data_IF_091459751689
#
_entry.id   IF_091459751689
#
_cell.length_a   1.000
_cell.length_b   1.000
_cell.length_c   1.000
_cell.angle_alpha   90.00
_cell.angle_beta   90.00
_cell.angle_gamma   90.00
#
_symmetry.space_group_name_H-M   'P 1'
#
loop_
_entity.id
_entity.type
_entity.pdbx_description
1 polymer ?
#
# COMPACT_ATOMS: atom_id res chain seq x y z
N UNK A 1 2.44 0.08 16.27
CA UNK A 1 2.28 -0.69 17.31
C UNK A 1 0.97 -1.40 17.34
N UNK A 2 -0.07 -0.86 17.13
CA UNK A 2 -1.33 -1.74 17.25
C UNK A 2 -1.06 -2.46 16.39
N UNK A 3 -1.37 -2.40 14.84
CA UNK A 3 -1.30 -3.60 13.43
C UNK A 3 -0.13 -4.39 14.17
N UNK A 4 1.06 -4.53 14.45
CA UNK A 4 1.87 -5.39 14.58
C UNK A 4 1.57 -5.65 15.93
N UNK A 5 1.09 -5.58 16.94
CA UNK A 5 0.62 -6.44 17.99
C UNK A 5 -1.05 -7.03 17.19
N UNK A 6 -1.41 -6.88 16.94
CA UNK A 6 -2.44 -7.49 16.45
C UNK A 6 -2.32 -8.29 15.53
N UNK A 7 -1.36 -8.21 14.28
CA UNK A 7 -0.56 -9.48 13.46
C UNK A 7 0.23 -10.44 14.57
N UNK A 8 0.61 -9.79 15.15
CA UNK A 8 1.51 -10.89 16.60
C UNK A 8 0.79 -11.95 17.50
N UNK A 9 -0.39 -10.91 17.95
CA UNK A 9 -1.81 -12.14 18.67
C UNK A 9 -2.10 -12.82 17.73
N UNK A 10 -2.67 -12.39 16.30
CA UNK A 10 -2.80 -13.31 14.96
C UNK A 10 -2.08 -14.64 14.98
N UNK A 11 -0.70 -14.20 14.80
CA UNK A 11 0.46 -15.26 14.69
C UNK A 11 0.62 -16.18 16.03
N UNK A 12 0.61 -15.70 17.30
CA UNK A 12 0.62 -16.33 18.67
C UNK A 12 -0.54 -17.01 18.56
N UNK A 13 -1.80 -16.67 18.21
CA UNK A 13 -2.99 -17.45 18.17
C UNK A 13 -3.10 -18.74 17.20
N UNK A 14 -2.50 -18.48 15.83
CA UNK A 14 -2.07 -19.44 15.46
C UNK A 14 -1.18 -20.38 15.48
N UNK A 15 -0.30 -20.21 16.24
CA UNK A 15 0.97 -21.35 16.85
C UNK A 15 0.30 -22.26 17.96
N UNK A 16 -0.38 -21.73 18.95
CA UNK A 16 -0.65 -22.57 20.07
C UNK A 16 -1.71 -23.78 19.93
N UNK A 17 -1.79 -23.70 18.66
CA UNK A 17 -2.52 -25.19 18.05
C UNK A 17 -2.03 -26.16 17.37
N UNK A 18 -0.67 -26.22 16.90
CA UNK A 18 0.35 -27.06 15.93
C UNK A 18 1.65 -27.46 16.46
N UNK A 19 1.65 -27.36 17.74
CA UNK A 19 3.30 -27.56 18.07
C UNK A 19 3.80 -28.60 17.97
N UNK A 20 3.19 -29.63 18.24
CA UNK A 20 3.17 -31.16 18.33
C UNK A 20 3.83 -31.42 17.01
N UNK A 21 3.96 -31.39 15.58
CA UNK A 21 4.14 -31.53 14.03
C UNK A 21 4.63 -30.57 13.29
N UNK A 22 4.52 -29.67 13.81
CA UNK A 22 5.37 -27.97 13.19
C UNK A 22 6.85 -28.37 13.45
N UNK A 23 7.16 -29.32 14.73
CA UNK A 23 8.57 -28.57 14.84
C UNK A 23 9.24 -29.70 13.95
N UNK A 24 8.99 -30.79 13.59
CA UNK A 24 9.83 -31.75 12.56
C UNK A 24 9.71 -30.99 11.41
N UNK A 25 8.41 -30.20 11.01
CA UNK A 25 8.40 -29.78 9.25
C UNK A 25 8.99 -28.62 9.17
N UNK A 26 9.37 -27.44 10.21
CA UNK A 26 9.72 -26.16 9.91
C UNK A 26 11.32 -26.84 9.65
N UNK A 27 12.23 -27.90 10.78
CA UNK A 27 13.32 -28.10 10.52
C UNK A 27 13.96 -28.81 9.34
N UNK A 28 12.65 -29.84 8.46
CA UNK A 28 12.84 -30.24 7.49
C UNK A 28 13.06 -29.29 6.20
N UNK A 29 11.87 -27.98 6.83
CA UNK A 29 11.94 -27.01 5.17
C UNK A 29 13.03 -26.25 5.80
N UNK A 30 13.89 -25.73 6.84
CA UNK A 30 15.24 -25.28 6.75
C UNK A 30 16.21 -26.31 6.18
N UNK A 31 16.27 -27.42 6.32
CA UNK A 31 17.25 -28.49 5.34
C UNK A 31 16.63 -28.44 3.78
N UNK A 32 15.47 -28.09 3.62
CA UNK A 32 15.02 -27.50 1.77
C UNK A 32 15.52 -26.12 1.40
N UNK A 33 15.60 -25.55 2.40
CA UNK A 33 15.25 -24.48 1.92
C UNK A 33 16.95 -23.94 1.74
N UNK A 34 17.65 -24.13 3.01
CA UNK A 34 18.89 -24.09 2.98
C UNK A 34 19.71 -24.55 1.71
N UNK A 35 19.86 -25.51 1.11
CA UNK A 35 20.57 -25.39 0.12
C UNK A 35 19.54 -24.92 -1.58
N UNK A 36 19.00 -24.28 -1.42
CA UNK A 36 18.06 -23.55 -1.96
C UNK A 36 18.44 -22.06 -2.28
N UNK A 37 19.09 -21.15 -1.08
CA UNK A 37 19.88 -20.84 -0.79
C UNK A 37 21.31 -19.97 -1.18
N UNK A 38 21.75 -21.19 -1.63
CA UNK A 38 23.05 -21.04 -2.62
C UNK A 38 23.11 -19.56 -3.23
N UNK A 39 22.25 -18.62 -3.76
CA UNK A 39 22.63 -17.56 -4.10
C UNK A 39 23.21 -16.58 -3.08
N UNK A 40 22.43 -16.66 -1.59
CA UNK A 40 22.40 -15.70 -0.36
C UNK A 40 23.70 -16.11 0.14
N UNK A 41 23.92 -17.03 -0.06
CA UNK A 41 25.50 -17.92 0.90
C UNK A 41 26.44 -18.19 -0.12
N UNK A 42 26.68 -17.83 -1.14
CA UNK A 42 27.52 -17.32 -2.04
C UNK A 42 28.19 -16.23 -1.52
N UNK A 43 29.92 -16.92 -1.43
CA UNK A 43 31.05 -16.00 -0.56
C UNK A 43 31.37 -14.99 -1.36
N UNK A 44 30.61 -14.43 -2.45
CA UNK A 44 30.87 -13.01 -2.89
C UNK A 44 29.64 -11.96 -2.47
N UNK A 45 28.35 -12.57 -1.65
CA UNK A 45 27.95 -11.71 -0.98
C UNK A 45 27.85 -10.91 0.45
N UNK A 46 27.89 -9.59 0.65
CA UNK A 46 28.24 -9.64 1.98
C UNK A 46 27.01 -10.23 3.17
N UNK A 47 26.00 -10.40 2.64
CA UNK A 47 25.26 -11.70 4.01
C UNK A 47 25.87 -12.77 4.58
N UNK A 48 26.84 -13.54 3.32
CA UNK A 48 27.93 -14.75 3.65
C UNK A 48 28.76 -14.14 4.51
N UNK A 49 29.33 -12.91 4.67
CA UNK A 49 30.48 -12.31 5.36
C UNK A 49 29.92 -12.13 6.66
N UNK A 50 28.82 -11.91 6.90
CA UNK A 50 27.79 -11.09 7.84
C UNK A 50 27.78 -12.15 8.83
N UNK A 51 27.29 -13.44 8.43
CA UNK A 51 27.03 -14.84 9.00
C UNK A 51 28.31 -15.27 9.04
N UNK A 52 29.40 -15.75 8.29
CA UNK A 52 30.50 -15.74 9.04
C UNK A 52 31.40 -15.00 10.02
N UNK A 53 31.02 -13.51 10.39
CA UNK A 53 31.63 -12.55 11.25
C UNK A 53 31.15 -13.28 12.62
N UNK A 54 29.24 -13.34 12.22
CA UNK A 54 28.76 -13.57 13.65
C UNK A 54 29.29 -15.37 14.63
N UNK A 55 29.19 -16.00 13.26
CA UNK A 55 29.48 -17.44 13.83
C UNK A 55 30.85 -17.60 14.45
N UNK A 56 31.81 -16.56 13.90
CA UNK A 56 33.02 -16.79 14.31
C UNK A 56 33.09 -16.43 15.68
N UNK A 57 32.34 -15.38 16.31
CA UNK A 57 32.39 -14.57 17.13
C UNK A 57 31.79 -15.32 18.26
N UNK A 58 30.64 -16.51 17.75
CA UNK A 58 30.41 -16.99 18.56
C UNK A 58 31.24 -18.45 19.21
N UNK A 59 31.79 -18.98 18.42
CA UNK A 59 32.59 -20.14 18.57
C UNK A 59 33.95 -19.50 19.12
N UNK A 60 34.22 -18.01 19.52
CA UNK A 60 35.18 -17.89 20.58
C UNK A 60 36.04 -17.98 19.33
N UNK A 61 36.58 -17.75 18.25
CA UNK A 61 37.16 -16.74 16.98
C UNK A 61 37.33 -15.26 16.75
N UNK A 62 37.55 -14.87 17.49
CA UNK A 62 37.76 -13.46 17.63
C UNK A 62 38.14 -13.38 15.90
N UNK A 63 39.52 -13.27 15.88
CA UNK A 63 40.34 -12.97 14.36
C UNK A 63 39.51 -13.19 13.69
N UNK A 64 39.11 -13.64 13.01
CA UNK A 64 38.60 -14.66 12.06
C UNK A 64 36.96 -13.51 11.96
N UNK A 65 36.00 -13.55 13.33
CA UNK A 65 34.80 -12.25 13.34
C UNK A 65 35.71 -11.13 12.67
N UNK A 66 36.64 -10.67 13.35
CA UNK A 66 37.09 -9.49 13.40
C UNK A 66 37.85 -9.47 11.38
N UNK A 67 38.28 -9.89 11.04
CA UNK A 67 38.33 -9.78 9.69
C UNK A 67 36.91 -9.50 8.85
N UNK A 68 36.32 -10.89 8.83
CA UNK A 68 35.29 -10.41 8.25
C UNK A 68 34.33 -9.06 8.27
N UNK A 69 34.22 -8.65 9.81
CA UNK A 69 33.78 -7.76 9.96
C UNK A 69 34.53 -6.46 8.92
N UNK A 70 35.89 -6.38 9.05
CA UNK A 70 37.09 -5.09 8.65
C UNK A 70 36.45 -5.41 6.83
N UNK A 71 36.27 -6.65 6.64
CA UNK A 71 35.98 -6.77 4.59
C UNK A 71 34.65 -6.47 4.52
N UNK A 72 33.57 -6.46 5.35
CA UNK A 72 32.47 -5.68 5.40
C UNK A 72 32.49 -3.90 5.45
N UNK A 73 33.35 -3.59 6.14
CA UNK A 73 33.54 -2.25 6.53
C UNK A 73 34.28 -1.66 5.20
N UNK A 74 35.37 -2.39 4.73
CA UNK A 74 35.77 -1.96 3.50
C UNK A 74 34.61 -1.94 2.35
N UNK A 75 34.47 -2.97 2.14
CA UNK A 75 33.38 -3.04 0.37
C UNK A 75 31.99 -2.29 1.26
N UNK A 76 31.96 -2.16 2.48
CA UNK A 76 30.77 -1.19 2.33
C UNK A 76 31.00 0.63 2.14
N UNK A 77 32.25 0.82 1.92
CA UNK A 77 32.89 2.19 2.07
C UNK A 77 33.26 2.16 0.77
N UNK A 78 34.03 1.12 -0.34
CA UNK A 78 33.93 1.04 -1.53
C UNK A 78 32.18 1.04 -2.25
N UNK A 79 32.00 0.42 -2.24
CA UNK A 79 30.34 0.26 -2.62
C UNK A 79 29.61 2.35 -2.54
N UNK A 80 30.46 2.64 -1.58
CA UNK A 80 29.82 4.44 -1.14
C UNK A 80 30.58 4.96 -2.04
N UNK A 81 31.88 5.15 -2.24
CA UNK A 81 32.58 5.65 -3.46
C UNK A 81 31.85 5.46 -4.57
N UNK A 82 31.57 4.31 -4.74
CA UNK A 82 31.62 3.64 -6.35
C UNK A 82 30.00 4.87 -6.47
N UNK A 83 29.18 4.60 -6.12
CA UNK A 83 28.07 5.02 -5.66
C UNK A 83 28.01 6.63 -5.67
N UNK A 84 28.73 7.45 -5.22
CA UNK A 84 28.96 8.84 -5.21
C UNK A 84 29.75 9.08 -6.67
N UNK A 85 30.35 8.23 -7.43
CA UNK A 85 30.74 8.46 -8.55
C UNK A 85 29.91 8.08 -9.78
N UNK A 86 29.12 7.16 -9.61
CA UNK A 86 28.55 6.76 -10.38
C UNK A 86 27.06 7.79 -10.29
N UNK A 87 26.87 8.05 -8.92
CA UNK A 87 25.59 9.04 -9.19
C UNK A 87 26.50 10.56 -9.39
N UNK A 88 27.86 10.63 -9.83
CA UNK A 88 28.25 12.24 -10.15
C UNK A 88 27.97 12.22 -11.52
N UNK A 89 28.71 10.99 -12.25
CA UNK A 89 28.79 10.68 -13.51
C UNK A 89 27.79 10.92 -14.52
N UNK A 90 26.65 9.65 -13.94
CA UNK A 90 25.50 8.85 -14.74
C UNK A 90 24.33 9.68 -13.84
N UNK A 91 24.10 9.78 -12.97
CA UNK A 91 22.74 10.58 -12.12
C UNK A 91 22.56 11.96 -12.14
N UNK A 92 23.67 12.79 -12.09
CA UNK A 92 23.58 14.23 -11.68
C UNK A 92 23.53 14.67 -13.26
N UNK A 93 24.57 14.49 -14.15
CA UNK A 93 23.73 15.10 -15.82
C UNK A 93 22.06 14.28 -15.97
N UNK A 94 21.65 13.89 -15.89
CA UNK A 94 20.91 13.58 -16.19
C UNK A 94 19.45 14.19 -15.19
N UNK A 95 19.56 13.98 -14.15
CA UNK A 95 18.45 14.99 -12.93
C UNK A 95 19.00 16.45 -13.44
N UNK A 96 20.50 16.75 -13.78
CA UNK A 96 20.49 18.50 -13.96
C UNK A 96 19.75 18.69 -15.92
N UNK A 97 19.82 17.96 -16.69
CA UNK A 97 19.00 18.11 -17.52
C UNK A 97 17.75 18.00 -17.67
N UNK A 98 17.36 17.13 -16.92
CA UNK A 98 15.61 17.33 -16.09
C UNK A 98 15.35 18.25 -15.44
N UNK A 99 16.00 18.87 -14.95
CA UNK A 99 15.75 20.29 -14.18
C UNK A 99 16.26 21.69 -14.92
N UNK A 100 16.34 21.35 -15.87
CA UNK A 100 17.34 22.65 -16.90
C UNK A 100 16.34 22.61 -18.31
N UNK A 101 15.85 21.44 -18.83
CA UNK A 101 14.97 21.13 -20.12
C UNK A 101 14.23 22.15 -20.15
N UNK A 102 14.47 23.04 -21.22
CA UNK A 102 13.53 24.36 -21.24
C UNK A 102 12.02 23.71 -21.45
N UNK A 103 11.23 24.59 -21.13
CA UNK A 103 9.59 24.28 -20.94
C UNK A 103 9.01 24.40 -22.49
N UNK A 104 9.45 23.57 -23.71
CA UNK A 104 8.84 23.55 -24.75
C UNK A 104 7.74 22.91 -24.90
N UNK A 105 6.61 23.08 -25.89
CA UNK A 105 4.87 22.67 -25.79
C UNK A 105 5.26 21.10 -26.34
N UNK A 106 6.19 20.23 -25.67
CA UNK A 106 6.42 18.79 -26.50
C UNK A 106 5.14 18.07 -25.99
N UNK A 107 4.40 17.14 -26.44
CA UNK A 107 3.45 16.70 -26.31
C UNK A 107 3.98 15.60 -25.32
N UNK A 108 4.17 15.64 -23.75
CA UNK A 108 4.43 14.34 -23.09
C UNK A 108 3.52 12.95 -23.40
N UNK A 109 4.48 11.82 -23.68
CA UNK A 109 4.11 10.68 -23.98
C UNK A 109 3.03 10.88 -22.17
N UNK A 110 3.33 11.51 -21.21
CA UNK A 110 2.32 10.74 -20.33
C UNK A 110 1.06 11.94 -20.02
N UNK A 111 1.26 12.98 -21.18
CA UNK A 111 -0.37 13.55 -21.52
C UNK A 111 -0.86 13.48 -22.42
N UNK A 112 -0.35 12.61 -23.57
CA UNK A 112 -1.02 11.42 -24.55
C UNK A 112 -1.99 10.88 -24.15
N UNK A 113 -0.81 9.86 -23.53
CA UNK A 113 -1.71 8.82 -22.75
C UNK A 113 -2.63 8.59 -21.73
N UNK A 114 -2.47 9.79 -20.57
CA UNK A 114 -3.62 10.56 -20.10
C UNK A 114 -4.69 11.02 -20.53
N UNK A 115 -4.54 11.60 -21.30
CA UNK A 115 -5.87 11.90 -22.32
C UNK A 115 -6.04 10.54 -22.85
N UNK A 116 -5.64 10.11 -23.29
CA UNK A 116 -6.17 8.22 -23.86
C UNK A 116 -6.63 7.63 -23.26
N UNK A 117 -6.79 7.81 -21.91
CA UNK A 117 -6.85 6.86 -20.68
C UNK A 117 -8.14 7.34 -19.80
N UNK A 118 -8.62 8.88 -20.19
CA UNK A 118 -9.77 9.65 -19.90
C UNK A 118 -10.71 9.73 -21.33
N UNK A 119 -10.04 9.52 -22.63
CA UNK A 119 -10.85 9.91 -23.59
C UNK A 119 -12.55 9.64 -23.89
N UNK A 120 -13.22 8.09 -22.84
CA UNK A 120 -14.72 7.68 -22.93
C UNK A 120 -15.71 9.28 -21.98
N UNK A 121 -14.21 9.50 -21.10
CA UNK A 121 -15.25 10.76 -20.04
C UNK A 121 -15.81 11.57 -20.48
N UNK A 122 -16.70 12.06 -19.70
CA UNK A 122 -17.40 13.32 -19.89
C UNK A 122 -16.50 14.39 -20.06
N UNK A 123 -17.12 15.64 -20.46
CA UNK A 123 -15.77 16.93 -20.44
C UNK A 123 -14.86 17.11 -18.99
N UNK A 124 -15.84 17.66 -18.52
CA UNK A 124 -15.55 18.15 -16.84
C UNK A 124 -14.67 17.25 -16.23
N UNK A 125 -15.01 15.42 -15.83
CA UNK A 125 -14.30 14.79 -15.60
C UNK A 125 -13.05 14.38 -16.13
N UNK A 126 -13.04 14.78 -17.91
CA UNK A 126 -11.71 14.26 -18.41
C UNK A 126 -10.93 15.02 -17.64
N UNK A 127 -10.72 16.68 -18.04
CA UNK A 127 -10.17 17.50 -17.82
C UNK A 127 -9.46 17.38 -15.65
N UNK A 128 -10.57 16.91 -14.71
CA UNK A 128 -9.94 16.73 -13.80
C UNK A 128 -9.04 15.88 -13.06
N UNK A 129 -9.56 14.35 -14.02
CA UNK A 129 -8.81 12.95 -14.08
C UNK A 129 -7.36 13.11 -14.78
N UNK A 130 -7.70 14.09 -15.92
CA UNK A 130 -5.92 14.20 -17.01
C UNK A 130 -4.63 15.24 -15.81
N UNK A 131 -5.31 15.95 -15.37
CA UNK A 131 -5.10 17.00 -14.14
C UNK A 131 -4.63 16.22 -12.89
N UNK A 132 -5.42 15.25 -12.16
CA UNK A 132 -4.82 14.13 -11.10
C UNK A 132 -3.88 12.96 -11.75
N UNK A 133 -3.94 12.40 -13.12
CA UNK A 133 -3.44 11.49 -13.62
C UNK A 133 -1.65 12.59 -13.61
N UNK A 134 -1.72 13.53 -14.20
CA UNK A 134 -0.64 14.24 -14.86
C UNK A 134 0.32 14.81 -13.84
N UNK A 135 -0.74 15.37 -12.51
CA UNK A 135 -0.23 15.61 -11.01
C UNK A 135 0.87 14.30 -10.71
N UNK A 136 0.17 13.00 -10.68
CA UNK A 136 0.53 12.01 -10.39
C UNK A 136 1.71 11.30 -10.92
N UNK A 137 1.66 11.23 -11.87
CA UNK A 137 3.20 10.84 -13.30
C UNK A 137 4.12 12.24 -12.98
N UNK A 138 3.96 13.25 -13.15
CA UNK A 138 4.57 14.19 -12.41
C UNK A 138 5.80 13.90 -10.83
N UNK A 139 5.23 13.12 -10.21
CA UNK A 139 6.03 12.87 -9.04
C UNK A 139 7.19 11.75 -9.08
N UNK A 140 8.01 10.89 -9.98
CA UNK A 140 8.59 9.62 -9.76
C UNK A 140 9.35 9.00 -8.46
N UNK A 141 9.36 9.95 -7.53
CA UNK A 141 9.46 9.59 -6.27
C UNK A 141 8.64 9.05 -5.71
N UNK A 142 7.08 9.20 -5.79
CA UNK A 142 6.03 8.90 -5.42
C UNK A 142 5.82 7.60 -6.01
N UNK A 143 5.35 7.20 -7.17
CA UNK A 143 4.68 6.56 -8.07
C UNK A 143 6.33 5.31 -8.13
N UNK A 144 7.40 5.68 -8.13
CA UNK A 144 8.50 4.57 -8.17
C UNK A 144 8.20 3.73 -6.60
N UNK A 145 8.25 4.16 -5.47
CA UNK A 145 7.48 3.77 -4.25
C UNK A 145 6.17 2.51 -4.18
N UNK A 146 5.15 3.40 -5.03
CA UNK A 146 4.14 2.35 -5.59
C UNK A 146 4.06 1.43 -6.34
N UNK A 147 4.91 1.48 -7.31
CA UNK A 147 5.20 0.40 -8.06
C UNK A 147 6.11 -1.03 -7.90
N UNK A 148 6.88 -0.31 -6.40
CA UNK A 148 7.67 -1.54 -6.16
C UNK A 148 7.04 -2.04 -4.89
N UNK A 149 6.43 -1.23 -4.50
CA UNK A 149 5.48 -1.93 -3.10
C UNK A 149 4.42 -2.91 -3.59
N UNK A 150 3.89 -2.37 -5.03
CA UNK A 150 2.88 -3.46 -5.66
C UNK A 150 3.20 -4.62 -6.77
N UNK A 151 4.68 -4.16 -6.99
CA UNK A 151 5.26 -4.84 -7.70
C UNK A 151 6.09 -6.21 -7.13
N UNK A 152 6.51 -6.25 -5.17
CA UNK A 152 6.68 -6.97 -5.13
C UNK A 152 5.55 -8.00 -4.26
N UNK A 153 4.36 -6.93 -4.30
CA UNK A 153 3.02 -7.29 -3.25
C UNK A 153 2.46 -8.79 -4.39
N UNK A 154 3.19 -8.13 -5.90
CA UNK A 154 2.38 -9.25 -7.14
C UNK A 154 3.40 -10.19 -6.67
N UNK A 155 4.36 -10.22 -7.15
CA UNK A 155 6.07 -10.96 -7.06
C UNK A 155 5.39 -12.33 -5.95
N UNK A 156 5.35 -11.50 -5.27
CA UNK A 156 5.00 -12.70 -3.75
C UNK A 156 3.41 -13.34 -3.91
N UNK A 157 2.58 -12.60 -4.80
CA UNK A 157 1.25 -13.62 -4.62
C UNK A 157 1.10 -14.56 -6.08
N UNK A 158 1.86 -14.21 -6.68
CA UNK A 158 2.46 -14.60 -8.33
C UNK A 158 3.60 -16.43 -7.26
N UNK A 159 4.33 -16.28 -6.46
CA UNK A 159 5.02 -17.26 -5.89
C UNK A 159 4.03 -17.79 -5.00
N UNK A 160 2.58 -17.61 -4.48
CA UNK A 160 2.42 -18.18 -3.36
C UNK A 160 1.96 -19.81 -3.58
N UNK A 161 1.73 -20.29 -4.67
CA UNK A 161 1.57 -21.35 -5.15
C UNK A 161 2.02 -22.59 -4.71
N UNK A 162 3.68 -21.98 -4.06
CA UNK A 162 4.38 -22.39 -3.47
C UNK A 162 4.27 -23.20 -2.01
N UNK A 163 3.25 -22.04 -1.54
CA UNK A 163 2.42 -22.57 -0.12
C UNK A 163 1.54 -23.24 0.15
N UNK A 164 0.88 -23.49 -1.32
CA UNK A 164 -0.67 -24.29 -1.66
C UNK A 164 -0.12 -25.89 -1.71
N UNK A 165 1.16 -25.71 -2.16
CA UNK A 165 1.57 -27.47 -2.42
C UNK A 165 2.15 -28.11 -0.95
N UNK A 166 2.17 -27.91 0.05
CA UNK A 166 1.88 -28.01 1.07
C UNK A 166 0.39 -28.48 1.48
N UNK A 167 -0.29 -29.84 1.76
CA UNK A 167 -1.09 -29.90 2.04
C UNK A 167 -1.74 -29.36 3.28
N UNK A 168 -2.02 -27.91 3.27
CA UNK A 168 -2.49 -26.85 4.59
C UNK A 168 -3.81 -27.45 4.33
N UNK A 169 -4.23 -27.34 6.24
CA UNK A 169 -6.02 -27.03 6.30
C UNK A 169 -6.48 -26.22 5.70
N UNK A 170 -8.16 -25.94 5.57
CA UNK A 170 -8.54 -25.60 4.83
C UNK A 170 -8.63 -24.20 5.82
N UNK A 171 -8.70 -24.09 7.26
CA UNK A 171 -8.84 -23.01 7.97
C UNK A 171 -7.59 -22.13 7.87
N UNK A 172 -6.46 -22.42 7.50
CA UNK A 172 -5.28 -22.13 7.10
C UNK A 172 -5.22 -21.31 5.84
N UNK A 173 -5.71 -21.65 5.00
CA UNK A 173 -5.47 -21.03 3.35
C UNK A 173 -6.44 -19.84 3.58
N UNK A 174 -8.19 -20.00 4.51
CA UNK A 174 -8.77 -18.74 4.70
C UNK A 174 -7.99 -17.69 5.50
N UNK A 175 -7.24 -17.77 5.94
CA UNK A 175 -6.19 -16.75 7.51
C UNK A 175 -5.48 -16.60 6.45
N UNK A 176 -4.84 -17.22 5.46
CA UNK A 176 -3.81 -16.62 4.99
C UNK A 176 -4.35 -15.51 3.75
N UNK A 177 -5.85 -16.12 3.36
CA UNK A 177 -6.56 -15.44 2.63
C UNK A 177 -6.45 -13.77 3.18
N UNK A 178 -7.23 -14.12 4.14
CA UNK A 178 -7.81 -12.72 5.15
C UNK A 178 -6.56 -11.93 5.57
N UNK A 179 -5.33 -12.40 5.87
CA UNK A 179 -4.32 -11.49 5.56
C UNK A 179 -3.73 -10.55 4.31
N UNK A 180 -4.33 -11.84 3.37
CA UNK A 180 -3.14 -10.71 2.14
C UNK A 180 -4.38 -9.76 2.01
N UNK A 181 -5.81 -10.05 2.14
CA UNK A 181 -6.49 -8.63 2.12
C UNK A 181 -5.90 -7.46 3.00
N UNK A 182 -5.93 -7.58 4.22
CA UNK A 182 -5.90 -6.69 5.22
C UNK A 182 -4.08 -6.08 4.54
N UNK A 183 -3.16 -7.27 4.50
CA UNK A 183 -1.65 -6.05 3.74
C UNK A 183 -2.07 -5.30 3.41
N UNK A 184 -2.55 -5.54 1.86
CA UNK A 184 -3.32 -4.86 0.10
C UNK A 184 -4.14 -3.86 0.64
N UNK A 185 -4.84 -4.01 1.71
CA UNK A 185 -5.32 -2.77 1.96
C UNK A 185 -4.94 -1.23 3.00
N UNK A 186 -3.27 -2.14 3.62
CA UNK A 186 -2.44 -1.49 4.40
C UNK A 186 -1.44 -0.51 3.13
N UNK A 187 -1.12 -1.54 2.61
CA UNK A 187 -0.48 -1.03 1.11
C UNK A 187 -1.46 0.20 0.44
N UNK A 188 -2.38 0.10 0.50
CA UNK A 188 -3.31 0.71 -0.73
C UNK A 188 -3.69 2.03 -0.05
N UNK A 189 -3.91 2.14 2.00
CA UNK A 189 -4.28 3.09 2.57
C UNK A 189 -2.94 4.05 2.86
N UNK A 190 -1.87 3.69 2.69
CA UNK A 190 -0.74 4.18 2.94
C UNK A 190 -0.55 5.23 1.16
N UNK A 191 -0.79 4.61 0.48
CA UNK A 191 -0.40 5.36 -0.72
C UNK A 191 -1.81 6.51 -1.08
N UNK A 192 -2.99 6.00 -0.67
CA UNK A 192 -4.16 6.93 -0.31
C UNK A 192 -3.66 8.07 0.20
N UNK A 193 -2.87 8.03 1.22
CA UNK A 193 -2.85 9.14 2.11
C UNK A 193 -2.00 10.26 1.21
N UNK A 194 -1.18 9.60 0.36
CA UNK A 194 0.10 10.39 -0.65
C UNK A 194 -0.46 10.80 -1.72
N UNK A 195 -1.59 10.13 -2.44
CA UNK A 195 -1.64 10.41 -3.45
C UNK A 195 -3.13 11.06 -3.90
N UNK A 196 -3.76 11.24 -2.77
CA UNK A 196 -5.46 10.77 -3.13
C UNK A 196 -6.07 12.06 -1.75
N UNK A 197 -5.32 11.90 -0.86
CA UNK A 197 -5.56 13.00 0.61
C UNK A 197 -5.36 14.51 0.23
N UNK A 198 -3.76 14.57 -0.57
CA UNK A 198 -3.48 15.97 -0.56
C UNK A 198 -3.87 16.49 -1.59
N UNK A 199 -4.42 16.11 -2.83
CA UNK A 199 -4.70 16.70 -4.09
C UNK A 199 -5.89 17.83 -3.98
N UNK A 200 -6.79 17.77 -2.70
CA UNK A 200 -7.77 18.96 -3.01
C UNK A 200 -7.07 20.28 -2.18
N UNK A 201 -5.94 20.05 -1.52
CA UNK A 201 -5.37 21.10 -0.92
C UNK A 201 -4.72 21.67 -1.90
N UNK A 202 -4.09 21.14 -3.05
CA UNK A 202 -3.47 21.42 -4.07
C UNK A 202 -4.44 21.93 -5.13
N UNK A 203 -5.18 21.85 -5.07
CA UNK A 203 -6.54 22.60 -5.98
C UNK A 203 -7.01 23.80 -5.19
N UNK A 204 -6.44 24.13 -4.20
CA UNK A 204 -6.84 25.01 -3.31
C UNK A 204 -6.91 26.40 -3.55
N UNK A 205 -5.72 26.67 -4.51
CA UNK A 205 -5.85 28.12 -4.96
C UNK A 205 -6.51 28.49 -6.26
N UNK A 206 -7.03 27.37 -6.95
CA UNK A 206 -7.95 27.33 -8.25
C UNK A 206 -9.26 26.67 -7.91
N UNK A 207 -9.88 26.85 -6.31
CA UNK A 207 -10.91 26.79 -6.03
C UNK A 207 -12.08 27.71 -6.63
N UNK A 208 -11.77 29.00 -6.34
CA UNK A 208 -12.28 30.22 -7.04
C UNK A 208 -13.06 30.09 -8.50
N UNK A 209 -12.06 29.80 -9.60
CA UNK A 209 -12.46 29.27 -10.43
C UNK A 209 -13.14 27.82 -10.72
N UNK A 210 -13.10 26.67 -9.80
CA UNK A 210 -14.22 25.80 -9.66
C UNK A 210 -15.79 26.22 -9.59
N UNK A 211 -15.59 27.13 -8.43
CA UNK A 211 -16.67 27.47 -8.41
C UNK A 211 -17.99 28.58 -8.79
N UNK A 212 -16.76 29.27 -9.97
CA UNK A 212 -17.42 29.74 -11.29
C UNK A 212 -18.21 29.03 -12.32
N UNK A 213 -17.40 27.55 -12.34
CA UNK A 213 -17.79 26.51 -13.12
C UNK A 213 -18.69 26.67 -12.98
N UNK A 214 -20.10 26.16 -14.12
CA UNK A 214 -21.34 26.00 -14.10
C UNK A 214 -21.39 23.98 -13.01
N UNK A 215 -20.46 23.29 -12.77
CA UNK A 215 -20.35 22.30 -12.81
C UNK A 215 -20.33 22.11 -10.66
N UNK A 216 -20.28 23.38 -10.43
CA UNK A 216 -20.08 23.34 -8.57
C UNK A 216 -18.91 22.34 -8.32
N UNK A 217 -18.92 22.74 -6.59
CA UNK A 217 -18.11 22.01 -5.78
C UNK A 217 -18.01 20.88 -5.25
N UNK A 218 -19.09 20.40 -5.56
CA UNK A 218 -19.93 19.27 -5.15
C UNK A 218 -19.61 18.02 -6.17
N UNK A 219 -19.45 18.33 -7.44
CA UNK A 219 -19.11 17.95 -8.56
C UNK A 219 -17.99 17.29 -8.62
N UNK A 220 -16.88 18.07 -8.10
CA UNK A 220 -15.42 18.32 -8.22
C UNK A 220 -15.47 16.89 -6.98
N UNK A 221 -15.33 16.89 -6.10
CA UNK A 221 -15.80 15.64 -5.04
C UNK A 221 -15.94 14.53 -5.37
N UNK A 222 -17.25 14.43 -5.86
CA UNK A 222 -17.82 13.15 -6.30
C UNK A 222 -17.06 12.71 -7.47
N UNK A 223 -16.38 13.40 -8.54
CA UNK A 223 -15.44 13.14 -9.85
C UNK A 223 -14.61 12.36 -8.97
N UNK A 224 -13.72 13.01 -8.07
CA UNK A 224 -12.70 12.57 -7.18
C UNK A 224 -12.65 11.16 -6.75
N UNK A 225 -14.07 11.41 -6.12
CA UNK A 225 -14.38 10.01 -5.54
C UNK A 225 -14.54 8.93 -5.98
N UNK A 226 -14.65 9.41 -7.10
CA UNK A 226 -15.78 8.01 -7.97
C UNK A 226 -14.19 7.64 -9.22
N UNK A 227 -12.90 8.21 -9.55
CA UNK A 227 -12.14 7.66 -10.01
C UNK A 227 -11.31 7.14 -9.07
N UNK A 228 -10.82 7.96 -8.07
CA UNK A 228 -9.98 7.16 -7.08
C UNK A 228 -10.97 5.91 -6.68
N UNK A 229 -11.63 5.53 -6.57
CA UNK A 229 -12.56 4.47 -5.92
C UNK A 229 -12.14 3.21 -6.75
N UNK A 230 -12.48 3.49 -8.19
CA UNK A 230 -12.59 3.05 -9.36
C UNK A 230 -10.93 2.49 -9.38
N UNK A 231 -9.90 3.29 -9.34
CA UNK A 231 -8.76 2.60 -9.09
C UNK A 231 -7.96 1.69 -8.12
N UNK A 232 -8.75 2.24 -7.37
CA UNK A 232 -8.69 1.24 -5.35
C UNK A 232 -9.10 0.38 -5.73
N UNK A 233 -10.61 0.04 -6.65
CA UNK A 233 -11.16 -0.73 -6.63
C UNK A 233 -10.22 -2.10 -7.55
N UNK A 234 -10.15 -1.62 -8.43
CA UNK A 234 -8.88 -2.42 -9.73
C UNK A 234 -7.84 -2.83 -9.10
N UNK A 235 -7.02 -2.04 -7.87
CA UNK A 235 -5.74 -2.29 -7.36
C UNK A 235 -6.24 -3.47 -6.06
N UNK A 236 -7.25 -3.21 -5.61
CA UNK A 236 -7.31 -4.44 -4.54
C UNK A 236 -7.72 -5.37 -5.17
N UNK A 237 -8.87 -4.93 -5.85
CA UNK A 237 -9.36 -6.84 -6.04
C UNK A 237 -8.42 -7.38 -7.45
N UNK A 238 -7.90 -6.45 -8.20
CA UNK A 238 -6.73 -7.16 -9.03
C UNK A 238 -6.10 -8.08 -8.12
N UNK A 239 -5.32 -7.50 -7.36
CA UNK A 239 -4.30 -8.19 -6.19
C UNK A 239 -5.03 -9.40 -5.25
N UNK A 240 -6.03 -9.02 -4.97
CA UNK A 240 -6.91 -9.89 -4.17
C UNK A 240 -7.38 -11.35 -5.28
N UNK A 241 -7.61 -10.71 -6.44
CA UNK A 241 -8.07 -12.26 -7.30
C UNK A 241 -6.62 -12.72 -7.83
N UNK A 242 -5.39 -12.16 -7.96
CA UNK A 242 -4.53 -12.74 -7.95
C UNK A 242 -3.92 -14.11 -6.39
N UNK A 243 -4.09 -13.27 -5.27
CA UNK A 243 -3.99 -13.77 -4.10
C UNK A 243 -4.86 -15.13 -3.90
N UNK A 244 -6.06 -15.31 -4.74
CA UNK A 244 -7.24 -16.21 -4.22
C UNK A 244 -7.24 -17.18 -5.93
N UNK A 245 -6.84 -16.74 -7.05
CA UNK A 245 -6.96 -17.92 -7.60
C UNK A 245 -5.75 -18.55 -7.35
N UNK A 246 -4.73 -18.46 -6.75
CA UNK A 246 -3.48 -19.37 -6.67
C UNK A 246 -3.96 -19.75 -5.26
N UNK A 247 -4.53 -19.37 -3.72
CA UNK A 247 -5.38 -20.16 -2.77
C UNK A 247 -6.48 -21.08 -3.28
N UNK A 248 -6.69 -22.25 -3.14
CA UNK A 248 -7.79 -23.19 -3.22
C UNK A 248 -8.63 -23.20 -2.46
N UNK A 249 -9.18 -21.55 -1.87
CA UNK A 249 -10.29 -21.05 -1.40
C UNK A 249 -11.53 -21.46 -1.78
N UNK A 250 -12.63 -21.56 -0.92
CA UNK A 250 -14.03 -22.09 -0.61
C UNK A 250 -14.28 -21.07 -1.90
N UNK A 251 -15.55 -21.05 -2.92
CA UNK A 251 -15.86 -20.03 -3.56
C UNK A 251 -17.16 -19.25 -3.16
N UNK A 252 -17.49 -19.73 -1.78
CA UNK A 252 -18.68 -18.38 -0.47
C UNK A 252 -17.38 -18.05 -0.42
N UNK A 253 -16.48 -17.92 0.62
CA UNK A 253 -15.25 -17.07 1.05
C UNK A 253 -14.92 -16.25 -0.02
N UNK A 254 -14.16 -16.68 -1.42
CA UNK A 254 -13.53 -15.80 -2.23
C UNK A 254 -14.49 -14.73 -2.51
N UNK A 255 -16.12 -14.84 -2.87
CA UNK A 255 -16.92 -14.05 -3.09
C UNK A 255 -16.71 -12.61 -1.69
N UNK A 256 -17.04 -13.09 -0.17
CA UNK A 256 -17.24 -12.25 0.79
C UNK A 256 -15.68 -11.90 0.90
N UNK A 257 -14.71 -12.45 0.85
CA UNK A 257 -13.39 -11.58 0.56
C UNK A 257 -13.41 -10.49 -0.52
N UNK A 258 -14.38 -11.02 -1.66
CA UNK A 258 -14.29 -9.83 -2.61
C UNK A 258 -14.88 -8.57 -2.09
N UNK A 259 -15.76 -9.01 -1.39
CA UNK A 259 -17.29 -7.97 -1.41
C UNK A 259 -16.26 -7.47 -0.02
N UNK A 260 -15.90 -7.61 1.01
CA UNK A 260 -15.00 -7.08 1.50
C UNK A 260 -14.38 -5.81 1.05
N UNK A 261 -13.62 -6.46 0.19
CA UNK A 261 -12.42 -5.92 -0.77
C UNK A 261 -13.21 -4.38 -1.14
N UNK A 262 -14.28 -4.71 -2.08
CA UNK A 262 -15.05 -3.41 -2.37
C UNK A 262 -15.33 -2.36 -1.93
N UNK A 263 -16.17 -2.88 -0.80
CA UNK A 263 -16.34 -2.31 0.52
C UNK A 263 -15.09 -1.13 1.27
N UNK A 264 -14.05 -1.80 1.40
CA UNK A 264 -12.65 -1.41 2.20
C UNK A 264 -11.91 -0.75 1.09
N UNK A 265 -11.97 -0.77 0.20
CA UNK A 265 -11.52 -0.01 -1.39
C UNK A 265 -12.01 1.51 -1.05
N UNK A 266 -14.02 1.36 -1.41
CA UNK A 266 -14.39 2.75 -1.55
C UNK A 266 -14.40 3.54 0.07
N UNK A 267 -14.39 3.11 1.23
CA UNK A 267 -14.09 3.77 1.93
C UNK A 267 -13.02 3.70 2.40
N UNK A 268 -11.56 3.74 2.13
CA UNK A 268 -10.44 3.92 2.52
C UNK A 268 -10.22 5.46 1.28
N UNK A 269 -10.85 5.19 0.06
CA UNK A 269 -10.77 6.57 -0.69
C UNK A 269 -12.07 7.77 -0.29
N UNK A 270 -12.99 6.93 0.64
CA UNK A 270 -13.68 7.96 0.79
C UNK A 270 -12.93 9.05 2.14
N UNK A 271 -12.38 8.51 2.61
CA UNK A 271 -11.58 8.54 4.26
C UNK A 271 -10.61 9.51 3.60
N UNK A 272 -9.86 9.64 2.48
CA UNK A 272 -8.47 10.39 2.00
C UNK A 272 -9.29 11.68 1.40
N UNK A 273 -10.07 11.01 0.33
CA UNK A 273 -10.75 12.41 -0.23
C UNK A 273 -11.70 13.24 1.04
N UNK A 274 -12.33 12.74 1.54
CA UNK A 274 -13.39 13.05 2.49
C UNK A 274 -12.35 14.56 3.26
N UNK A 275 -11.10 13.48 3.96
CA UNK A 275 -10.68 13.92 5.06
C UNK A 275 -9.54 15.09 4.17
N UNK A 276 -9.26 15.18 3.03
CA UNK A 276 -8.20 15.72 2.55
C UNK A 276 -9.26 16.69 1.99
N UNK A 277 -10.63 17.17 1.94
CA UNK A 277 -11.48 18.54 2.05
C UNK A 277 -11.76 18.64 3.32
N UNK A 278 -12.10 17.78 4.48
CA UNK A 278 -12.28 18.80 5.35
C UNK A 278 -10.82 19.41 5.98
N UNK A 279 -9.74 18.63 6.07
CA UNK A 279 -8.58 19.41 6.84
C UNK A 279 -7.89 20.41 5.15
N UNK A 280 -8.33 21.09 4.40
CA UNK A 280 -7.96 21.24 3.56
C UNK A 280 -7.03 22.51 3.72
N UNK A 281 -5.87 22.73 3.12
CA UNK A 281 -4.19 23.64 3.09
C UNK A 281 -4.47 24.72 1.62
N UNK A 282 -5.24 25.96 1.75
CA UNK A 282 -4.84 26.23 0.62
C UNK A 282 -3.53 26.75 -0.32
N UNK A 283 -3.09 26.85 1.13
CA UNK A 283 -1.71 27.59 0.87
C UNK A 283 -0.45 26.70 0.39
N UNK A 284 -0.60 25.15 0.37
CA UNK A 284 -0.34 24.44 -0.22
C UNK A 284 0.25 24.31 -1.37
N UNK A 285 1.74 24.18 -1.66
CA UNK A 285 1.79 24.16 -2.79
C UNK A 285 2.68 22.68 -3.69
N UNK A 286 3.11 21.67 -2.17
CA UNK A 286 3.70 20.30 -2.32
C UNK A 286 2.98 19.19 -1.33
N UNK A 287 2.72 18.22 -2.10
CA UNK A 287 2.21 17.28 -1.52
C UNK A 287 2.53 16.53 -0.47
N UNK A 288 4.05 16.54 -0.28
CA UNK A 288 4.57 16.07 0.96
C UNK A 288 4.71 17.10 2.02
N UNK A 289 4.62 18.15 2.03
CA UNK A 289 4.37 19.15 3.15
C UNK A 289 2.33 18.93 4.15
N UNK A 290 1.38 18.76 3.06
CA UNK A 290 0.29 17.98 3.15
C UNK A 290 0.49 17.22 3.75
N UNK A 291 1.05 15.56 3.82
CA UNK A 291 1.38 14.82 4.15
C UNK A 291 1.38 14.85 5.02
N UNK A 292 2.79 15.83 5.85
CA UNK A 292 3.39 15.52 7.09
C UNK A 292 3.00 16.80 7.49
N UNK A 293 1.78 17.08 7.69
CA UNK A 293 1.18 17.70 8.68
C UNK A 293 0.64 17.29 9.61
N UNK A 294 0.71 17.61 10.81
CA UNK A 294 -0.65 17.35 11.84
C UNK A 294 -1.86 16.36 11.59
N UNK A 295 -2.58 17.28 10.92
CA UNK A 295 -3.79 16.40 10.10
C UNK A 295 -3.32 15.41 9.15
N UNK A 296 -2.35 15.29 7.96
CA UNK A 296 -2.46 14.25 7.51
C UNK A 296 -1.86 12.88 8.31
N UNK A 297 -1.23 13.13 9.58
CA UNK A 297 -0.33 12.43 10.82
C UNK A 297 -2.28 11.63 11.28
N UNK A 298 -3.05 12.74 11.40
CA UNK A 298 -3.95 11.94 12.09
C UNK A 298 -5.18 11.82 11.14
N UNK A 299 -4.98 11.90 9.71
CA UNK A 299 -5.98 11.16 8.61
C UNK A 299 -5.22 9.40 8.36
N UNK A 300 -3.82 9.37 8.52
CA UNK A 300 -3.27 8.19 8.85
C UNK A 300 -3.33 7.39 9.74
N UNK A 301 -3.85 8.18 10.98
CA UNK A 301 -4.10 6.97 12.15
C UNK A 301 -5.89 6.84 12.19
N UNK A 302 -6.67 7.60 11.31
CA UNK A 302 -7.94 6.64 11.56
C UNK A 302 -7.93 6.16 9.79
N UNK A 303 -7.36 6.18 8.73
CA UNK A 303 -7.13 5.41 8.14
C UNK A 303 -6.64 3.66 9.06
N UNK A 304 -5.48 4.03 9.39
CA UNK A 304 -4.92 2.71 10.04
C UNK A 304 -5.90 1.56 10.69
N UNK A 305 -7.12 2.78 11.89
CA UNK A 305 -7.79 2.38 12.73
C UNK A 305 -9.46 1.97 11.89
N UNK A 306 -9.79 2.23 10.82
CA UNK A 306 -10.08 1.80 9.90
C UNK A 306 -9.57 0.21 9.16
N UNK A 307 -8.57 0.10 9.17
CA UNK A 307 -7.99 -1.28 8.36
C UNK A 307 -7.83 -2.55 10.04
N UNK A 308 -7.43 -1.64 10.98
CA UNK A 308 -7.57 -2.30 12.16
C UNK A 308 -9.14 -2.82 12.26
N UNK A 309 -10.58 -2.17 12.34
CA UNK A 309 -11.69 -2.55 12.42
C UNK A 309 -12.10 -3.76 11.15
N UNK A 310 -11.56 -3.66 10.18
CA UNK A 310 -11.00 -4.75 9.10
C UNK A 310 -10.88 -5.62 9.16
N UNK A 311 -9.65 -5.60 10.25
CA UNK A 311 -9.16 -6.98 10.05
C UNK A 311 -9.56 -7.63 11.69
N UNK A 312 -10.23 -7.44 12.68
CA UNK A 312 -10.72 -7.72 13.35
C UNK A 312 -12.22 -8.20 13.04
N UNK A 313 -12.58 -7.95 11.54
CA UNK A 313 -14.15 -8.04 11.02
C UNK A 313 -13.56 -9.70 10.46
N UNK A 314 -12.73 -9.55 10.10
CA UNK A 314 -11.58 -10.84 8.94
C UNK A 314 -11.44 -11.85 10.05
N UNK A 315 -11.19 -11.40 11.46
CA UNK A 315 -10.53 -12.30 12.18
C UNK A 315 -12.35 -13.27 12.92
N UNK A 316 -13.14 -12.77 13.30
CA UNK A 316 -14.56 -13.18 13.48
C UNK A 316 -14.62 -13.95 12.43
N UNK A 317 -14.61 -13.63 11.18
CA UNK A 317 -15.22 -14.46 10.10
C UNK A 317 -14.45 -15.70 10.19
N UNK A 318 -13.04 -15.54 9.91
CA UNK A 318 -12.27 -16.53 10.12
C UNK A 318 -12.58 -17.57 10.98
N UNK A 319 -12.82 -17.19 12.51
CA UNK A 319 -12.94 -18.13 13.92
C UNK A 319 -14.41 -18.47 13.45
N UNK A 320 -15.85 -18.60 12.66
CA UNK A 320 -16.85 -18.21 12.48
C UNK A 320 -16.51 -19.79 11.46
N UNK A 321 -15.97 -19.65 10.75
CA UNK A 321 -15.85 -20.69 9.41
C UNK A 321 -15.11 -21.84 9.94
N UNK A 322 -14.00 -21.73 11.07
CA UNK A 322 -13.63 -22.70 11.70
C UNK A 322 -14.42 -23.16 12.82
N UNK A 323 -15.08 -22.81 13.26
CA UNK A 323 -16.36 -23.57 14.48
C UNK A 323 -17.34 -23.61 13.77
N UNK A 324 -17.93 -23.60 12.44
CA UNK A 324 -18.80 -23.81 11.48
C UNK A 324 -20.09 -22.87 12.31
N UNK A 325 -20.17 -21.95 12.77
CA UNK A 325 -20.78 -20.93 13.11
C UNK A 325 -20.83 -19.67 12.50
N UNK A 326 -22.26 -19.90 11.58
CA UNK A 326 -22.14 -18.78 10.52
C UNK A 326 -22.81 -17.52 10.99
N UNK A 327 -23.04 -17.50 12.19
CA UNK A 327 -23.64 -16.00 12.35
C UNK A 327 -22.90 -15.13 12.48
N UNK A 328 -21.41 -15.80 13.06
CA UNK A 328 -20.09 -14.21 12.83
C UNK A 328 -19.64 -14.34 11.63
N UNK A 329 -20.16 -14.80 10.42
CA UNK A 329 -19.53 -13.76 9.41
C UNK A 329 -20.93 -13.15 9.19
N UNK A 330 -21.81 -13.08 9.60
CA UNK A 330 -23.30 -11.96 8.99
C UNK A 330 -22.79 -10.60 9.88
N UNK A 331 -22.88 -10.99 11.21
CA UNK A 331 -22.22 -9.96 12.41
C UNK A 331 -20.85 -9.57 12.24
N UNK A 332 -20.01 -9.72 11.53
CA UNK A 332 -18.65 -9.44 10.76
C UNK A 332 -18.89 -8.40 9.68
N UNK A 333 -20.04 -9.15 8.79
CA UNK A 333 -20.17 -8.49 7.82
C UNK A 333 -21.33 -6.89 7.87
N UNK A 334 -22.32 -6.72 9.21
CA UNK A 334 -22.99 -6.00 9.38
C UNK A 334 -22.18 -5.05 9.89
N UNK A 335 -21.28 -5.69 10.76
CA UNK A 335 -20.57 -4.93 11.50
C UNK A 335 -19.60 -3.52 10.42
N UNK A 336 -18.69 -4.26 9.98
CA UNK A 336 -17.93 -3.80 8.43
C UNK A 336 -19.03 -2.73 7.76
N UNK A 337 -20.19 -3.09 7.35
CA UNK A 337 -20.63 -2.15 6.45
C UNK A 337 -21.41 -0.99 7.30
N UNK A 338 -21.63 -0.85 8.86
CA UNK A 338 -22.10 -0.09 9.53
C UNK A 338 -20.53 1.03 9.97
N UNK A 339 -19.61 0.26 10.19
CA UNK A 339 -18.60 1.03 10.11
C UNK A 339 -17.79 1.63 9.15
N UNK A 340 -18.19 1.16 7.52
CA UNK A 340 -17.45 1.49 6.34
C UNK A 340 -18.24 2.68 6.25
N UNK A 341 -19.75 2.74 6.38
CA UNK A 341 -20.79 3.83 5.96
C UNK A 341 -20.72 4.96 6.93
N UNK A 342 -20.45 4.23 8.24
CA UNK A 342 -20.16 6.19 8.75
C UNK A 342 -19.09 6.66 8.32
N UNK A 343 -17.61 5.69 8.56
CA UNK A 343 -16.27 6.46 8.28
C UNK A 343 -16.28 6.79 6.85
N UNK A 344 -16.86 6.43 6.07
CA UNK A 344 -16.79 6.77 4.76
C UNK A 344 -17.38 7.92 4.65
N UNK A 345 -19.13 8.24 5.14
CA UNK A 345 -20.09 9.02 4.42
C UNK A 345 -20.01 10.52 5.28
N UNK A 346 -19.58 9.97 7.04
CA UNK A 346 -18.98 11.39 7.55
C UNK A 346 -17.99 12.31 6.95
N UNK A 347 -16.62 11.82 6.73
CA UNK A 347 -15.32 12.93 6.44
C UNK A 347 -16.33 13.37 5.02
N UNK A 348 -16.82 12.71 3.88
CA UNK A 348 -17.05 13.34 2.92
C UNK A 348 -17.99 14.39 3.22
N UNK A 349 -19.21 14.40 4.35
CA UNK A 349 -20.03 15.36 4.73
C UNK A 349 -19.36 16.63 4.94
N UNK A 350 -18.71 16.57 5.97
CA UNK A 350 -17.81 17.17 6.56
C UNK A 350 -17.24 18.18 5.39
N UNK A 351 -16.06 16.87 4.41
CA UNK A 351 -15.25 17.66 3.84
C UNK A 351 -16.49 18.86 2.67
N UNK A 352 -17.47 18.66 2.65
CA UNK A 352 -18.66 19.08 1.63
C UNK A 352 -18.62 20.59 2.18
N UNK A 353 -19.20 20.54 3.54
CA UNK A 353 -19.38 21.31 4.15
C UNK A 353 -18.74 22.37 4.73
N UNK A 354 -17.51 22.11 4.27
CA UNK A 354 -16.03 22.74 4.81
C UNK A 354 -15.45 23.53 3.31
N UNK A 355 -15.36 22.68 2.56
CA UNK A 355 -15.77 23.08 0.87
C UNK A 355 -16.89 24.39 0.35
N UNK A 356 -17.74 24.52 1.05
CA UNK A 356 -18.43 25.15 0.96
C UNK A 356 -18.59 26.35 1.48
N UNK A 357 -17.94 26.76 2.61
CA UNK A 357 -17.50 27.57 3.82
C UNK A 357 -16.26 28.04 3.31
N UNK A 358 -15.59 27.95 2.40
CA UNK A 358 -14.35 28.93 2.37
C UNK A 358 -14.54 29.52 1.52
N UNK A 359 -14.10 30.98 2.20
CA UNK A 359 -14.00 32.27 0.80
C UNK A 359 -13.06 32.23 0.20
N UNK A 360 -12.90 32.54 -1.56
CA UNK A 360 -11.58 33.17 -2.13
C UNK A 360 -10.78 33.77 -1.65
N UNK A 361 -9.75 32.57 -1.10
CA UNK A 361 -8.23 33.47 -0.99
C UNK A 361 -8.12 34.58 -2.04
N UNK A 362 -7.84 36.05 -2.13
CA UNK A 362 -8.00 37.05 -2.85
C UNK A 362 -6.35 36.67 -3.39
#
# INVERSE_FOLDING_TARGET
VGFVAACSLLFWVLGEHHEESGQEAWFVALQELLPRMHVAMSPWWPSSWVAKALGAGMNGRWLEGALYAVLLWMTASVSWRLLDHVGAVALLPVLRTARYAPEGPRPSMAASGAHVASWRMRRPFRASVTKDLLLVIRDPLQWGQAVVFFGLLGAYFANIHRLSQFSVEPAWRIGVASLNLACTLLVFGSLAIRFVYPQTSLEGRSLWLLRLAPSGIRHLLTAKLSVYSALGLLIIEGLLWLSMSRLEVPFQIRWWLAGVGVVSAATLVALAVGLGAWWIDPSAQDAARVVASSNGALALVLMLGYVGCVVGALLVAWISWTRAFPAGVVLASVGLCAVSGLAGWWPIRQGMRRLDQLEPVA
#
